data_IF_357313657375
#
_entry.id   IF_357313657375
#
_cell.length_a   1.000
_cell.length_b   1.000
_cell.length_c   1.000
_cell.angle_alpha   90.00
_cell.angle_beta   90.00
_cell.angle_gamma   90.00
#
_symmetry.space_group_name_H-M   'P 1'
#
loop_
_entity.id
_entity.type
_entity.pdbx_description
1 polymer ?
#
# COMPACT_ATOMS: atom_id res chain seq x y z
N UNK A 1 10.46 -1.45 53.14
CA UNK A 1 9.20 -1.26 52.46
C UNK A 1 9.24 -0.19 50.90
N UNK A 2 10.45 -0.26 50.12
CA UNK A 2 10.70 0.77 49.52
C UNK A 2 11.21 0.05 47.81
N UNK A 3 11.35 -1.01 47.87
CA UNK A 3 11.74 -1.73 46.44
C UNK A 3 10.65 -1.94 45.30
N UNK A 4 9.16 -1.95 45.76
CA UNK A 4 8.19 -2.10 45.23
C UNK A 4 7.59 -1.02 44.41
N UNK A 5 7.96 -0.20 44.91
CA UNK A 5 7.58 1.30 43.76
C UNK A 5 8.89 1.95 42.59
N UNK A 6 9.67 1.26 42.75
CA UNK A 6 10.46 1.67 41.43
C UNK A 6 10.55 0.72 40.60
N UNK A 7 10.03 -0.31 40.51
CA UNK A 7 9.61 -1.06 39.17
C UNK A 7 8.95 -0.78 38.56
N UNK A 8 7.49 0.28 38.81
CA UNK A 8 6.36 0.24 38.63
C UNK A 8 6.48 1.28 37.68
N UNK A 9 7.27 2.05 37.74
CA UNK A 9 7.47 3.31 36.69
C UNK A 9 8.28 3.04 35.60
N UNK A 10 8.96 1.61 35.68
CA UNK A 10 9.94 1.56 34.49
C UNK A 10 9.21 0.77 33.25
N UNK A 11 7.78 0.24 33.78
CA UNK A 11 7.06 -0.40 32.72
C UNK A 11 6.37 0.20 32.54
N UNK A 12 5.84 1.23 32.96
CA UNK A 12 5.07 2.46 31.68
C UNK A 12 5.71 3.00 30.80
N UNK A 13 6.97 3.43 30.80
CA UNK A 13 7.90 4.02 29.81
C UNK A 13 8.20 2.89 28.74
N UNK A 14 8.06 1.71 29.13
CA UNK A 14 8.03 1.12 27.37
C UNK A 14 7.13 0.51 27.09
N UNK A 15 6.13 0.59 27.35
CA UNK A 15 4.14 0.96 26.84
C UNK A 15 4.08 1.91 26.16
N UNK A 16 4.71 3.23 25.54
CA UNK A 16 3.96 4.05 25.99
C UNK A 16 5.22 4.50 24.28
N UNK A 17 6.31 3.87 24.22
CA UNK A 17 7.27 3.49 23.00
C UNK A 17 6.64 3.17 22.08
N UNK A 18 6.15 1.92 22.00
CA UNK A 18 5.57 0.95 20.82
C UNK A 18 4.27 1.32 20.13
N UNK A 19 3.36 2.34 20.75
CA UNK A 19 2.47 2.46 20.63
C UNK A 19 2.62 3.93 19.33
N UNK A 20 3.95 4.50 19.06
CA UNK A 20 4.36 5.39 18.66
C UNK A 20 4.86 5.13 17.02
N UNK A 21 5.11 3.72 16.82
CA UNK A 21 6.10 3.70 15.67
C UNK A 21 4.76 3.44 14.32
N UNK A 22 3.83 2.42 14.89
CA UNK A 22 2.68 2.45 13.42
C UNK A 22 1.66 3.66 12.88
N UNK A 23 2.03 4.88 14.04
CA UNK A 23 1.30 6.07 13.29
C UNK A 23 2.09 7.10 12.64
N UNK A 24 3.50 6.59 12.58
CA UNK A 24 4.63 7.53 12.06
C UNK A 24 4.67 6.93 10.46
N UNK A 25 4.72 5.69 10.67
CA UNK A 25 4.62 5.17 9.26
C UNK A 25 3.73 5.86 7.73
N UNK A 26 2.39 6.02 8.31
CA UNK A 26 1.51 6.32 7.35
C UNK A 26 1.89 7.82 7.23
N UNK A 27 2.36 8.66 7.59
CA UNK A 27 2.68 10.08 7.55
C UNK A 27 3.57 10.35 6.18
N UNK A 28 4.86 9.22 6.05
CA UNK A 28 5.97 9.09 5.37
C UNK A 28 5.17 8.90 3.14
N UNK A 29 6.23 9.63 2.80
CA UNK A 29 6.08 9.60 1.42
C UNK A 29 6.07 8.30 1.54
N UNK A 30 5.12 7.69 0.06
CA UNK A 30 5.10 6.20 -0.28
C UNK A 30 6.68 5.73 -1.38
N UNK A 31 7.48 5.14 -1.20
CA UNK A 31 8.91 4.95 -1.97
C UNK A 31 8.64 3.67 -3.40
N UNK A 32 8.89 3.13 -4.14
CA UNK A 32 9.59 2.22 -5.12
C UNK A 32 9.73 1.18 -4.14
N UNK A 33 9.15 0.19 -4.46
CA UNK A 33 9.54 -1.06 -3.46
C UNK A 33 8.85 -1.45 -2.57
N UNK A 34 8.32 -0.54 -1.89
CA UNK A 34 7.29 -0.79 -0.55
C UNK A 34 6.32 -1.45 -0.34
N UNK A 35 6.02 -2.51 0.58
CA UNK A 35 5.00 -3.75 0.71
C UNK A 35 4.45 -3.34 2.08
N UNK A 36 3.69 -3.41 1.37
CA UNK A 36 2.26 -3.17 2.54
C UNK A 36 0.97 -4.07 2.69
N UNK A 37 0.68 -4.18 3.91
CA UNK A 37 -0.69 -4.86 4.26
C UNK A 37 -1.86 -3.59 3.82
N UNK A 38 -2.92 -3.96 3.95
CA UNK A 38 -3.96 -3.05 3.38
C UNK A 38 -5.16 -4.16 4.11
N UNK A 39 -6.12 -3.10 4.30
CA UNK A 39 -7.97 -3.34 4.57
C UNK A 39 -8.31 -4.34 3.74
N UNK A 40 -9.12 -5.33 4.46
CA UNK A 40 -9.77 -5.96 3.64
C UNK A 40 -9.14 -7.33 3.09
N UNK A 41 -7.79 -7.49 3.25
CA UNK A 41 -6.90 -8.30 2.68
C UNK A 41 -7.00 -9.33 2.74
N UNK A 42 -7.79 -10.28 1.93
CA UNK A 42 -8.63 -11.72 1.63
C UNK A 42 -7.65 -12.66 0.13
N UNK A 43 -7.08 -13.81 0.35
CA UNK A 43 -6.62 -14.39 1.25
C UNK A 43 -5.49 -13.19 2.41
N UNK A 44 -5.29 -13.40 3.75
CA UNK A 44 -4.51 -12.99 4.65
C UNK A 44 -2.95 -12.45 3.96
N UNK A 45 -2.19 -13.23 3.09
CA UNK A 45 -0.97 -12.90 2.36
C UNK A 45 -1.28 -12.06 1.03
N UNK A 46 -2.28 -11.50 0.84
CA UNK A 46 -2.39 -10.19 -0.34
C UNK A 46 -1.72 -9.61 0.09
N UNK A 47 -0.41 -8.57 -0.87
CA UNK A 47 -0.01 -7.30 -0.48
C UNK A 47 -0.55 -6.28 -1.51
N UNK A 48 0.04 -4.80 -1.28
CA UNK A 48 0.52 -4.07 -1.78
C UNK A 48 1.74 -3.86 -2.70
N UNK A 49 2.15 -3.60 -3.10
CA UNK A 49 3.55 -3.27 -3.35
C UNK A 49 3.91 -1.98 -4.58
N UNK A 50 4.41 -1.23 -3.66
CA UNK A 50 4.83 0.54 -4.51
C UNK A 50 5.80 0.35 -5.35
N UNK A 51 4.90 0.46 -6.94
CA UNK A 51 5.69 0.17 -8.24
C UNK A 51 6.60 1.57 -8.51
N UNK A 52 5.50 2.59 -8.63
CA UNK A 52 6.27 3.88 -9.11
C UNK A 52 5.18 5.07 -8.23
N UNK A 53 5.91 6.26 -8.32
CA UNK A 53 5.01 7.79 -7.98
C UNK A 53 5.09 8.69 -8.62
N UNK A 54 4.05 9.03 -9.37
CA UNK A 54 4.14 10.15 -10.06
C UNK A 54 3.74 11.67 -9.54
N UNK A 55 3.89 12.64 -9.69
CA UNK A 55 3.58 13.73 -9.39
C UNK A 55 3.98 15.02 -10.93
N UNK A 56 2.41 15.38 -11.01
CA UNK A 56 2.43 16.42 -12.01
C UNK A 56 2.63 17.77 -11.62
N UNK A 57 2.67 18.84 -12.30
CA UNK A 57 3.41 19.57 -12.69
C UNK A 57 1.92 20.42 -12.15
N UNK A 58 1.04 21.30 -11.02
CA UNK A 58 -0.15 21.68 -11.04
C UNK A 58 -0.88 21.31 -9.51
N UNK A 59 -2.06 21.82 -9.18
CA UNK A 59 -3.05 21.47 -8.44
C UNK A 59 -3.39 19.68 -8.41
N UNK A 60 -2.35 18.89 -8.94
CA UNK A 60 -3.19 17.50 -8.90
C UNK A 60 -2.59 16.51 -8.12
N UNK A 61 -2.90 15.60 -6.89
CA UNK A 61 -2.60 15.04 -6.34
C UNK A 61 -1.46 13.72 -6.87
N UNK A 62 -0.54 12.92 -5.97
CA UNK A 62 0.20 12.32 -6.96
C UNK A 62 -0.57 10.61 -6.87
N UNK A 63 -0.21 10.43 -8.15
CA UNK A 63 -0.53 8.98 -8.19
C UNK A 63 0.36 7.97 -8.14
N UNK A 64 0.02 7.01 -7.64
CA UNK A 64 0.87 5.56 -6.82
C UNK A 64 0.49 4.57 -8.07
N UNK A 65 1.15 4.21 -9.03
CA UNK A 65 1.31 3.12 -9.43
C UNK A 65 1.62 1.36 -8.64
N UNK A 66 0.56 0.86 -8.62
CA UNK A 66 1.38 -0.38 -7.16
C UNK A 66 0.94 -1.39 -7.89
N UNK A 67 1.01 -2.77 -7.43
CA UNK A 67 0.62 -4.12 -7.68
C UNK A 67 -0.18 -4.85 -6.15
N UNK A 68 -0.78 -5.62 -6.80
CA UNK A 68 -1.88 -6.14 -5.53
C UNK A 68 -1.83 -7.69 -5.65
N UNK A 69 -0.74 -8.25 -4.56
CA UNK A 69 -0.39 -9.71 -5.05
C UNK A 69 -1.76 -10.59 -4.14
N UNK A 70 -1.44 -11.97 -4.64
CA UNK A 70 -2.20 -13.00 -3.71
C UNK A 70 -3.75 -12.63 -4.15
N UNK A 71 -4.49 -11.79 -5.19
CA UNK A 71 -5.89 -11.58 -5.01
C UNK A 71 -6.81 -12.88 -5.52
N UNK A 72 -8.03 -13.25 -4.36
CA UNK A 72 -9.06 -13.98 -5.30
C UNK A 72 -9.85 -13.61 -6.51
N UNK A 73 -8.96 -13.33 -7.90
CA UNK A 73 -9.84 -13.26 -9.03
C UNK A 73 -10.73 -14.36 -9.81
N UNK A 74 -11.67 -14.35 -9.83
CA UNK A 74 -12.61 -15.60 -10.03
C UNK A 74 -12.17 -16.06 -11.45
N UNK A 75 -11.89 -16.55 -12.28
CA UNK A 75 -11.30 -17.12 -13.16
C UNK A 75 -11.53 -18.84 -12.90
N UNK A 76 -11.76 -19.00 -14.42
CA UNK A 76 -12.35 -20.43 -14.24
C UNK A 76 -11.38 -21.26 -13.64
N UNK A 77 -10.37 -21.52 -13.08
CA UNK A 77 -9.74 -21.45 -12.52
C UNK A 77 -9.05 -21.08 -10.99
N UNK A 78 -9.15 -21.64 -9.66
CA UNK A 78 -9.12 -21.18 -8.51
C UNK A 78 -8.21 -21.02 -7.78
N UNK A 79 -6.95 -20.33 -8.46
CA UNK A 79 -5.93 -19.27 -8.32
C UNK A 79 -5.70 -17.95 -7.97
N UNK A 80 -5.11 -17.69 -7.14
CA UNK A 80 -4.85 -16.52 -6.76
C UNK A 80 -3.83 -15.92 -7.67
N UNK A 81 -4.32 -14.93 -7.71
CA UNK A 81 -3.68 -14.01 -9.02
C UNK A 81 -2.89 -12.81 -8.35
N UNK A 82 -2.17 -12.12 -9.19
CA UNK A 82 -1.31 -10.83 -9.02
C UNK A 82 -1.98 -9.69 -10.29
N UNK A 83 -2.57 -8.70 -9.61
CA UNK A 83 -2.65 -7.48 -10.55
C UNK A 83 -1.11 -6.72 -10.66
N UNK A 84 -0.81 -6.90 -11.70
CA UNK A 84 0.33 -6.58 -12.17
C UNK A 84 0.78 -4.72 -11.94
N UNK A 85 -0.10 -4.20 -12.36
CA UNK A 85 0.02 -2.79 -12.62
C UNK A 85 -1.49 -2.49 -12.18
N UNK A 86 -1.83 -1.15 -11.01
CA UNK A 86 -3.02 -0.26 -10.79
C UNK A 86 -2.95 0.78 -10.52
N UNK A 87 -3.01 1.88 -10.98
CA UNK A 87 -2.32 3.32 -10.84
C UNK A 87 -3.71 3.74 -9.75
N UNK A 88 -3.51 4.84 -8.19
CA UNK A 88 -4.00 4.50 -7.43
C UNK A 88 -4.07 6.23 -6.98
N UNK A 89 -4.67 7.19 -6.47
CA UNK A 89 -4.72 8.32 -6.11
C UNK A 89 -4.06 7.97 -4.66
N UNK A 90 -3.23 9.08 -4.71
CA UNK A 90 -2.12 8.65 -2.81
C UNK A 90 -3.28 8.94 -1.99
N UNK A 91 -4.15 9.67 -2.04
CA UNK A 91 -4.56 9.88 -0.83
C UNK A 91 -5.82 8.31 -0.37
N UNK A 92 -6.06 7.65 -1.64
CA UNK A 92 -6.92 6.69 -1.51
C UNK A 92 -6.19 5.48 -1.04
N UNK A 93 -4.75 5.07 -1.58
CA UNK A 93 -3.78 3.98 -1.78
C UNK A 93 -3.42 5.11 0.26
N UNK A 94 -3.25 5.84 1.12
CA UNK A 94 -3.02 6.06 1.78
C UNK A 94 -4.31 5.55 3.38
N UNK A 95 -5.57 6.05 2.90
CA UNK A 95 -6.44 5.31 3.78
C UNK A 95 -6.59 3.57 3.05
N UNK A 96 -5.82 3.26 2.63
CA UNK A 96 -5.94 1.63 2.31
C UNK A 96 -4.88 1.01 3.00
N UNK A 97 -3.87 1.22 3.28
CA UNK A 97 -2.63 0.56 3.65
C UNK A 97 -2.59 0.31 4.70
N UNK A 98 -2.25 -0.20 5.96
CA UNK A 98 -2.30 -0.60 7.44
C UNK A 98 -0.91 -1.01 7.90
N UNK A 99 0.17 -1.43 7.53
CA UNK A 99 1.05 -1.89 7.67
C UNK A 99 2.67 -2.09 7.05
N UNK A 100 3.37 -1.20 6.93
CA UNK A 100 4.86 -1.27 6.16
C UNK A 100 5.27 -2.90 6.85
N UNK A 101 5.16 -3.55 5.89
CA UNK A 101 6.15 -5.40 6.38
C UNK A 101 7.18 -4.80 5.45
N UNK A 102 8.14 -4.04 4.87
CA UNK A 102 9.25 -4.50 4.33
C UNK A 102 9.40 -3.81 2.95
N UNK A 103 10.41 -4.20 2.09
CA UNK A 103 10.43 -3.57 0.80
C UNK A 103 10.82 -5.03 0.04
N UNK A 104 10.71 -5.03 -1.56
CA UNK A 104 10.72 -6.31 -2.31
C UNK A 104 10.13 -5.69 -3.76
N UNK A 105 10.72 -6.21 -5.07
CA UNK A 105 10.83 -5.91 -6.34
C UNK A 105 8.85 -6.08 -6.72
N UNK A 106 8.75 -5.08 -7.51
CA UNK A 106 7.66 -5.30 -8.40
C UNK A 106 7.25 -6.43 -9.22
N UNK A 107 6.02 -7.42 -9.52
CA UNK A 107 6.24 -8.12 -10.39
C UNK A 107 6.09 -8.67 -11.84
N UNK A 108 6.49 -9.50 -12.36
CA UNK A 108 6.29 -9.17 -14.23
C UNK A 108 5.42 -8.59 -14.15
N UNK A 109 5.45 -8.06 -15.55
CA UNK A 109 4.15 -7.12 -16.11
C UNK A 109 3.61 -6.14 -15.47
N UNK A 110 4.11 -5.21 -14.29
CA UNK A 110 4.11 -4.13 -13.75
C UNK A 110 5.06 -3.17 -14.82
N UNK A 111 6.03 -2.94 -14.99
CA UNK A 111 6.88 -2.24 -16.26
C UNK A 111 6.07 -1.87 -17.46
N UNK A 112 5.40 -3.08 -18.06
CA UNK A 112 4.56 -2.90 -19.32
C UNK A 112 3.47 -2.14 -19.02
N UNK A 113 2.28 -2.54 -17.80
CA UNK A 113 1.26 -2.05 -17.13
C UNK A 113 1.58 -0.88 -17.26
N UNK A 114 2.35 -0.14 -16.61
CA UNK A 114 2.54 1.10 -16.25
C UNK A 114 3.16 2.11 -17.48
N UNK A 115 3.71 1.70 -18.19
CA UNK A 115 4.20 2.59 -19.20
C UNK A 115 3.08 2.30 -20.62
N UNK A 116 2.46 1.34 -20.40
CA UNK A 116 0.79 1.69 -21.35
C UNK A 116 0.03 2.62 -20.81
N UNK A 117 -0.16 2.42 -19.04
CA UNK A 117 -1.08 3.29 -18.51
C UNK A 117 -0.45 4.85 -18.43
N UNK A 118 0.95 5.00 -18.21
CA UNK A 118 1.19 6.47 -18.31
C UNK A 118 0.92 7.17 -20.08
N UNK A 119 1.64 6.03 -21.21
CA UNK A 119 1.05 6.36 -22.23
C UNK A 119 -0.17 7.34 -22.38
N UNK A 120 -1.17 6.53 -21.95
CA UNK A 120 -2.65 6.64 -21.98
C UNK A 120 -3.06 7.68 -21.25
N UNK A 121 -2.66 8.01 -20.26
CA UNK A 121 -2.96 9.17 -19.12
C UNK A 121 -2.49 10.62 -19.59
N UNK A 122 -1.30 10.33 -20.26
CA UNK A 122 -0.38 11.30 -20.73
C UNK A 122 -1.23 11.90 -21.86
N UNK A 123 -2.19 11.43 -22.53
CA UNK A 123 -2.91 11.43 -24.13
C UNK A 123 -4.48 11.64 -23.25
N UNK A 124 -4.64 11.44 -21.96
CA UNK A 124 -6.35 11.93 -21.58
C UNK A 124 -7.08 11.13 -21.91
N UNK A 125 -6.60 9.45 -22.23
CA UNK A 125 -7.74 8.41 -21.90
C UNK A 125 -7.58 7.17 -21.25
N UNK A 126 -6.82 7.75 -19.85
CA UNK A 126 -6.58 6.96 -19.05
C UNK A 126 -6.97 7.70 -17.59
N UNK A 127 -7.47 7.31 -16.22
CA UNK A 127 -7.46 7.67 -15.14
C UNK A 127 -6.59 7.17 -14.13
N UNK A 128 -6.77 7.02 -12.83
CA UNK A 128 -6.78 6.63 -11.80
C UNK A 128 -7.97 5.93 -10.50
N UNK A 129 -7.41 5.25 -10.10
CA UNK A 129 -8.41 4.63 -8.80
C UNK A 129 -8.35 5.77 -7.82
N UNK A 130 -9.76 6.14 -7.43
CA UNK A 130 -9.93 6.94 -5.95
C UNK A 130 -10.55 6.26 -4.97
N UNK A 131 -10.70 4.94 -4.92
CA UNK A 131 -11.35 3.84 -4.07
C UNK A 131 -11.00 3.02 -3.24
N UNK A 132 -10.75 2.56 -2.40
CA UNK A 132 -9.71 1.82 -1.57
C UNK A 132 -9.05 0.58 -2.60
N UNK A 133 -8.21 0.24 -2.52
CA UNK A 133 -7.31 -1.02 -2.70
C UNK A 133 -8.70 -2.41 -2.72
N UNK A 134 -9.05 -2.76 -1.50
CA UNK A 134 -10.10 -3.41 -0.92
C UNK A 134 -11.51 -3.35 -2.30
N UNK A 135 -12.00 -2.10 -2.78
CA UNK A 135 -12.71 -1.89 -3.55
C UNK A 135 -12.49 -2.66 -4.72
N UNK A 136 -11.21 -2.29 -5.21
CA UNK A 136 -10.67 -2.10 -6.82
C UNK A 136 -10.04 -3.82 -6.80
N UNK A 137 -10.04 -4.45 -5.91
CA UNK A 137 -9.78 -6.11 -6.16
C UNK A 137 -10.71 -6.82 -5.57
N UNK A 138 -12.43 -6.35 -5.70
CA UNK A 138 -13.19 -7.07 -5.53
C UNK A 138 -14.41 -6.25 -6.53
N UNK A 139 -14.50 -5.17 -8.02
CA UNK A 139 -15.05 -5.41 -9.17
C UNK A 139 -15.22 -6.31 -9.53
#
# INVERSE_FOLDING_TARGET
MEAACRTFLWSILVLCLSICQAAMAQTAPFTPGQIWTYHGAAPASSRVIVGAVDTFAGKGQPIVSISVTDVPIPTNEKEMQTVAHLPVAVDALRASVVELEGTGSVPDGFESGYRQWRQAYDSGKAGYFTISVEGIVRI
#
